data_IF_143196013189
#
_entry.id   IF_143196013189
#
_cell.length_a   1.000
_cell.length_b   1.000
_cell.length_c   1.000
_cell.angle_alpha   90.00
_cell.angle_beta   90.00
_cell.angle_gamma   90.00
#
_symmetry.space_group_name_H-M   'P 1'
#
loop_
_entity.id
_entity.type
_entity.pdbx_description
1 polymer ?
#
# COMPACT_ATOMS: atom_id res chain seq x y z
N UNK A 1 -33.58 13.91 -14.59
CA UNK A 1 -34.70 13.41 -13.83
C UNK A 1 -35.99 12.84 -14.69
N UNK A 2 -36.37 11.78 -14.40
CA UNK A 2 -37.66 11.06 -15.13
C UNK A 2 -38.21 10.16 -14.09
N UNK A 3 -39.55 11.36 -13.78
CA UNK A 3 -40.34 10.70 -12.75
C UNK A 3 -41.01 9.79 -13.14
N UNK A 4 -41.10 8.84 -12.90
CA UNK A 4 -42.24 7.67 -13.58
C UNK A 4 -43.51 7.64 -12.00
N UNK A 5 -44.46 8.63 -12.78
CA UNK A 5 -45.64 8.59 -11.36
C UNK A 5 -46.19 6.99 -12.25
N UNK A 6 -46.71 6.33 -10.94
CA UNK A 6 -47.51 5.03 -10.75
C UNK A 6 -48.91 5.21 -10.24
N UNK A 7 -49.93 6.32 -10.56
CA UNK A 7 -50.87 6.41 -9.67
C UNK A 7 -52.06 5.01 -9.00
N UNK A 8 -52.10 5.18 -8.28
CA UNK A 8 -52.99 3.33 -7.81
C UNK A 8 -54.32 4.42 -7.01
N UNK A 9 -55.16 3.95 -7.57
CA UNK A 9 -57.08 4.31 -6.66
C UNK A 9 -57.08 3.01 -5.76
N UNK A 10 -57.09 3.79 -4.20
CA UNK A 10 -57.93 3.17 -3.10
C UNK A 10 -59.13 3.36 -2.67
N UNK A 11 -59.80 4.33 -3.02
CA UNK A 11 -60.84 4.56 -2.61
C UNK A 11 -61.34 6.34 -3.32
N UNK A 12 -63.07 6.07 -3.51
CA UNK A 12 -63.22 7.58 -3.69
C UNK A 12 -63.97 7.52 -2.32
N UNK A 13 -64.17 8.09 -1.43
CA UNK A 13 -65.27 8.62 -0.37
C UNK A 13 -66.40 10.11 -0.78
N UNK A 14 -67.41 10.19 -0.83
CA UNK A 14 -68.16 11.02 -1.33
C UNK A 14 -68.76 11.80 -0.08
N UNK A 15 -68.21 13.16 0.75
CA UNK A 15 -68.57 13.40 1.53
C UNK A 15 -70.34 14.17 1.28
N UNK A 16 -70.89 13.98 2.64
CA UNK A 16 -72.47 14.24 2.49
C UNK A 16 -72.47 15.90 1.81
N UNK A 17 -71.68 16.34 2.26
CA UNK A 17 -71.72 17.91 0.97
C UNK A 17 -71.61 17.76 -0.78
N UNK A 18 -70.90 16.96 -1.11
CA UNK A 18 -70.82 16.19 -2.38
C UNK A 18 -68.97 16.61 -2.88
N UNK A 19 -68.65 16.80 -1.72
CA UNK A 19 -67.00 16.84 -2.03
C UNK A 19 -66.82 15.45 -2.07
N UNK A 20 -65.95 15.40 -3.39
CA UNK A 20 -64.92 14.31 -4.02
C UNK A 20 -63.93 14.30 -3.23
N UNK A 21 -63.42 13.32 -2.18
CA UNK A 21 -62.00 13.20 -1.76
C UNK A 21 -61.25 12.15 -2.59
N UNK A 22 -60.01 12.12 -3.68
CA UNK A 22 -59.53 11.14 -3.60
C UNK A 22 -58.44 11.06 -3.04
N UNK A 23 -57.71 9.81 -2.84
CA UNK A 23 -56.67 9.89 -2.06
C UNK A 23 -55.68 8.89 -2.78
N UNK A 24 -54.63 9.07 -3.29
CA UNK A 24 -53.57 8.79 -4.40
C UNK A 24 -52.36 8.35 -3.06
N UNK A 25 -52.48 6.85 -3.23
CA UNK A 25 -50.49 6.53 -2.87
C UNK A 25 -49.76 6.71 -4.19
N UNK A 26 -48.96 7.57 -3.98
CA UNK A 26 -47.80 8.13 -4.82
C UNK A 26 -46.77 7.28 -4.60
N UNK A 27 -46.33 6.21 -5.31
CA UNK A 27 -44.80 5.86 -5.09
C UNK A 27 -43.66 6.45 -6.53
N UNK A 28 -43.20 7.37 -5.44
CA UNK A 28 -42.12 8.24 -6.08
C UNK A 28 -40.77 7.02 -6.22
N UNK A 29 -40.56 6.18 -7.44
CA UNK A 29 -39.15 5.49 -7.37
C UNK A 29 -37.77 6.69 -7.66
N UNK A 30 -37.00 6.56 -6.49
CA UNK A 30 -35.87 7.31 -6.89
C UNK A 30 -35.03 6.40 -7.51
N UNK A 31 -34.41 7.22 -8.81
CA UNK A 31 -33.55 6.21 -9.62
C UNK A 31 -32.11 6.16 -8.96
N UNK A 32 -31.55 5.84 -8.26
CA UNK A 32 -30.48 5.69 -7.56
C UNK A 32 -29.20 5.32 -8.46
N UNK A 33 -28.35 6.27 -9.10
CA UNK A 33 -27.12 5.62 -9.88
C UNK A 33 -26.19 5.06 -8.86
N UNK A 34 -25.38 4.53 -9.41
CA UNK A 34 -24.45 3.47 -8.89
C UNK A 34 -22.99 3.83 -8.34
N UNK A 35 -22.21 4.40 -7.64
CA UNK A 35 -21.15 4.69 -7.19
C UNK A 35 -20.35 4.84 -8.18
N UNK A 36 -19.71 5.88 -8.70
CA UNK A 36 -18.37 6.54 -10.07
C UNK A 36 -17.03 6.19 -8.45
N UNK A 37 -16.36 5.72 -10.01
CA UNK A 37 -15.13 5.15 -9.72
C UNK A 37 -13.82 5.91 -10.28
N UNK A 38 -12.98 6.32 -9.56
CA UNK A 38 -11.69 6.56 -10.71
C UNK A 38 -10.51 5.81 -10.63
N UNK A 39 -9.31 5.82 -11.17
CA UNK A 39 -8.61 5.33 -11.27
C UNK A 39 -7.44 5.71 -10.12
N UNK A 40 -7.04 4.49 -9.54
CA UNK A 40 -6.09 4.39 -8.04
C UNK A 40 -4.73 4.35 -8.46
N UNK A 41 -3.73 5.34 -7.83
CA UNK A 41 -2.52 5.48 -8.15
C UNK A 41 -1.87 3.91 -7.75
N UNK A 42 -1.02 3.58 -8.63
CA UNK A 42 -0.27 2.97 -9.08
C UNK A 42 0.68 2.94 -7.55
N UNK A 43 0.98 1.98 -6.76
CA UNK A 43 1.77 1.66 -5.32
C UNK A 43 2.93 1.23 -6.13
N UNK A 44 4.52 1.42 -5.58
CA UNK A 44 5.52 1.09 -5.28
C UNK A 44 6.38 1.09 -3.81
N UNK A 45 6.23 -0.04 -3.55
CA UNK A 45 6.91 -0.72 -2.48
C UNK A 45 8.39 -1.38 -2.07
N UNK A 46 8.92 -1.70 -1.36
CA UNK A 46 10.35 -2.15 -1.33
C UNK A 46 9.50 -3.12 -0.31
N UNK A 47 10.24 -4.27 -0.73
CA UNK A 47 9.84 -5.77 0.31
C UNK A 47 10.27 -5.52 1.67
N UNK A 48 9.87 -6.09 2.73
CA UNK A 48 9.78 -5.99 4.03
C UNK A 48 9.97 -4.63 4.66
N UNK A 49 9.75 -3.32 4.15
CA UNK A 49 9.63 -2.12 3.99
C UNK A 49 8.24 -2.01 4.74
N UNK A 50 7.90 -0.74 4.99
CA UNK A 50 6.74 -0.18 5.96
C UNK A 50 5.50 -0.44 5.24
N UNK A 51 4.29 -0.75 5.68
CA UNK A 51 3.15 -0.72 5.14
C UNK A 51 2.54 0.66 4.51
N UNK A 52 2.64 0.70 3.12
CA UNK A 52 1.52 1.93 2.90
C UNK A 52 -0.22 1.61 3.00
N UNK A 53 -0.49 3.28 3.58
CA UNK A 53 -2.15 3.39 3.40
C UNK A 53 -2.38 3.67 2.70
N UNK A 54 -4.04 3.59 2.14
CA UNK A 54 -4.25 4.15 1.34
C UNK A 54 -5.85 4.92 1.28
N UNK A 55 -5.99 6.09 1.18
CA UNK A 55 -7.98 6.37 1.37
C UNK A 55 -8.01 6.33 -0.14
N UNK A 56 -8.82 4.97 -0.03
CA UNK A 56 -9.49 4.68 -1.32
C UNK A 56 -10.98 5.52 -1.02
N UNK A 57 -11.41 5.62 -0.26
CA UNK A 57 -13.09 6.65 -0.34
C UNK A 57 -12.53 7.82 -1.21
N UNK A 58 -11.98 8.51 -1.42
CA UNK A 58 -11.15 9.80 -2.08
C UNK A 58 -11.63 9.52 -3.56
N UNK A 59 -11.33 8.19 -3.95
CA UNK A 59 -11.71 7.61 -5.56
C UNK A 59 -12.85 7.34 -5.83
N UNK A 60 -14.01 7.17 -4.88
CA UNK A 60 -15.39 6.52 -5.37
C UNK A 60 -16.32 7.88 -4.84
N UNK A 61 -17.39 8.25 -5.45
CA UNK A 61 -18.53 9.18 -5.36
C UNK A 61 -19.66 8.66 -5.73
N UNK A 62 -20.56 8.75 -4.76
CA UNK A 62 -22.20 9.00 -5.00
C UNK A 62 -22.90 9.94 -5.41
N UNK A 63 -23.48 9.54 -7.05
CA UNK A 63 -23.82 11.26 -7.72
C UNK A 63 -25.10 11.31 -6.62
N UNK A 64 -25.77 11.01 -5.11
CA UNK A 64 -27.08 11.35 -4.76
C UNK A 64 -26.30 11.72 -3.32
N UNK A 65 -24.75 12.11 -3.34
CA UNK A 65 -24.65 12.41 -2.08
C UNK A 65 -24.16 11.69 -1.26
N UNK A 66 -24.69 10.23 -0.80
CA UNK A 66 -24.34 9.54 0.23
C UNK A 66 -22.65 9.01 0.38
N UNK A 67 -22.29 8.94 1.43
CA UNK A 67 -21.34 8.68 1.57
C UNK A 67 -21.18 6.64 1.43
N UNK A 68 -20.20 6.65 0.57
CA UNK A 68 -19.93 4.85 0.08
C UNK A 68 -19.12 4.19 1.14
N UNK A 69 -20.66 3.01 1.77
CA UNK A 69 -20.65 2.57 3.16
C UNK A 69 -19.52 1.18 2.97
N UNK A 70 -19.47 0.88 2.06
CA UNK A 70 -18.77 -0.36 1.37
C UNK A 70 -17.88 -0.45 0.75
N UNK A 71 -15.91 -0.89 0.61
CA UNK A 71 -15.30 -1.13 -0.52
C UNK A 71 -14.45 -2.58 -0.25
N UNK A 72 -14.89 -3.30 -1.18
CA UNK A 72 -14.35 -4.55 -1.54
C UNK A 72 -12.85 -4.83 -2.14
N UNK A 73 -12.30 -5.02 -1.34
CA UNK A 73 -10.82 -5.51 -1.95
C UNK A 73 -10.52 -7.02 -2.03
N UNK A 74 -10.54 -7.51 -3.17
CA UNK A 74 -10.36 -8.79 -3.57
C UNK A 74 -9.23 -8.82 -4.61
N UNK A 75 -8.08 -9.26 -4.43
CA UNK A 75 -6.93 -9.63 -4.98
C UNK A 75 -7.81 -10.43 -6.99
N UNK A 76 -7.42 -9.87 -7.52
CA UNK A 76 -7.42 -10.34 -8.93
C UNK A 76 -6.22 -11.62 -9.25
N UNK A 77 -5.25 -11.81 -8.47
CA UNK A 77 -4.10 -12.51 -8.88
C UNK A 77 -3.73 -13.26 -7.87
N UNK A 78 -3.80 -14.71 -8.49
CA UNK A 78 -3.72 -15.96 -7.09
C UNK A 78 -2.30 -15.80 -6.42
N UNK A 79 -1.38 -14.66 -6.58
CA UNK A 79 0.08 -15.10 -5.88
C UNK A 79 0.31 -13.64 -4.83
N UNK A 80 -0.85 -12.96 -4.97
CA UNK A 80 -1.17 -11.76 -4.16
C UNK A 80 -0.93 -11.56 -3.10
N UNK A 81 -0.36 -12.76 -2.13
CA UNK A 81 -0.14 -13.32 -0.67
C UNK A 81 1.24 -13.51 -0.90
N UNK A 82 2.11 -13.70 -2.03
CA UNK A 82 3.60 -13.58 -2.43
C UNK A 82 4.39 -12.47 -2.43
N UNK A 83 3.23 -11.69 -3.01
CA UNK A 83 3.99 -10.20 -3.16
C UNK A 83 3.98 -8.98 -2.10
N UNK A 84 2.19 -9.13 -1.99
CA UNK A 84 1.42 -8.21 -0.66
C UNK A 84 0.49 -8.88 -0.05
N UNK A 85 0.62 -8.21 1.22
CA UNK A 85 -0.71 -8.61 2.13
C UNK A 85 -1.86 -7.28 1.89
N UNK A 86 -3.11 -7.36 1.38
CA UNK A 86 -4.01 -5.88 1.44
C UNK A 86 -5.28 -6.34 2.48
N UNK A 87 -5.49 -5.58 3.85
CA UNK A 87 -6.05 -5.08 4.99
C UNK A 87 -6.93 -3.88 4.60
N UNK A 88 -7.93 -3.95 5.26
CA UNK A 88 -9.24 -3.24 5.52
C UNK A 88 -8.55 -2.42 6.99
N UNK A 89 -8.53 -1.25 7.66
CA UNK A 89 -8.16 -0.65 8.72
C UNK A 89 -8.21 0.68 8.78
N UNK A 90 -9.20 1.04 9.76
CA UNK A 90 -9.91 2.25 10.35
C UNK A 90 -10.12 3.01 8.78
N UNK A 91 -11.20 2.93 7.79
CA UNK A 91 -11.12 3.27 6.97
C UNK A 91 -9.98 3.45 5.44
N UNK A 92 -9.12 2.81 5.88
CA UNK A 92 -7.91 2.26 5.15
C UNK A 92 -7.91 1.40 4.56
N UNK A 93 -7.43 1.09 3.15
CA UNK A 93 -6.55 0.00 2.67
C UNK A 93 -4.80 0.40 3.44
N UNK A 94 -4.67 -0.69 3.80
CA UNK A 94 -3.66 -1.47 4.39
C UNK A 94 -2.55 -2.11 3.28
N UNK A 95 -1.53 -1.60 2.96
CA UNK A 95 -0.26 -2.75 1.93
C UNK A 95 0.71 -3.05 2.73
N UNK A 96 1.00 -3.94 2.76
CA UNK A 96 1.77 -4.97 3.55
C UNK A 96 2.94 -5.40 2.41
N UNK A 97 3.83 -5.10 2.14
CA UNK A 97 4.90 -5.84 1.21
C UNK A 97 5.50 -6.76 1.61
N UNK A 98 5.45 -8.26 0.90
CA UNK A 98 6.20 -9.17 1.59
C UNK A 98 7.79 -9.54 0.70
N UNK A 99 7.77 -9.49 -0.86
CA UNK A 99 8.33 -9.79 -1.56
C UNK A 99 8.69 -9.18 -3.19
N UNK A 100 9.38 -9.22 -3.65
CA UNK A 100 10.07 -8.48 -4.85
C UNK A 100 8.93 -9.08 -5.80
N UNK A 101 8.26 -7.67 -6.77
CA UNK A 101 7.24 -8.83 -7.16
C UNK A 101 6.30 -7.99 -7.78
N UNK A 102 5.29 -7.85 -8.42
CA UNK A 102 3.79 -7.36 -9.04
C UNK A 102 2.75 -7.87 -8.73
N UNK A 103 1.69 -7.42 -8.70
CA UNK A 103 0.40 -7.71 -8.56
C UNK A 103 -0.80 -6.70 -8.35
N UNK A 104 -1.81 -7.05 -8.37
CA UNK A 104 -2.71 -6.30 -8.57
C UNK A 104 -4.15 -6.68 -7.42
N UNK A 105 -5.10 -5.49 -6.92
CA UNK A 105 -6.60 -5.44 -6.06
C UNK A 105 -7.23 -5.11 -6.86
N UNK A 106 -7.94 -5.84 -7.36
CA UNK A 106 -9.47 -5.38 -7.37
C UNK A 106 -10.26 -4.55 -6.45
N UNK A 107 -10.68 -3.11 -6.69
CA UNK A 107 -11.16 -2.59 -5.57
C UNK A 107 -13.03 -2.06 -6.07
N UNK A 108 -13.59 -2.31 -5.68
CA UNK A 108 -14.59 -1.26 -5.95
C UNK A 108 -15.80 -1.27 -4.51
N UNK A 109 -16.57 -0.02 -4.64
CA UNK A 109 -17.33 0.71 -3.53
C UNK A 109 -18.57 0.57 -3.99
N UNK A 110 -19.75 0.68 -2.71
CA UNK A 110 -20.59 0.32 -2.76
C UNK A 110 -22.01 1.24 -1.32
N UNK A 111 -22.82 1.71 -2.04
CA UNK A 111 -23.54 2.35 -1.15
C UNK A 111 -24.31 1.55 -0.09
N UNK A 112 -25.07 0.21 -0.57
CA UNK A 112 -25.83 -1.11 -0.15
C UNK A 112 -26.44 -1.18 -0.50
N UNK A 113 -26.58 -0.50 -2.10
CA UNK A 113 -27.74 -1.16 -2.78
C UNK A 113 -27.34 -1.09 -3.65
N UNK A 114 -26.32 -0.41 -4.40
CA UNK A 114 -25.79 -0.71 -5.88
C UNK A 114 -24.15 -0.83 -5.32
N UNK A 115 -23.12 -0.86 -6.67
CA UNK A 115 -21.93 -1.15 -6.45
C UNK A 115 -21.08 -0.43 -7.71
N UNK A 116 -20.10 0.30 -7.88
CA UNK A 116 -19.30 0.58 -8.09
C UNK A 116 -18.70 -0.02 -9.26
N UNK A 117 -18.17 0.31 -10.95
CA UNK A 117 -17.16 -0.83 -11.40
C UNK A 117 -16.23 -1.28 -10.64
N UNK A 118 -15.76 -1.96 -11.07
CA UNK A 118 -14.39 -2.12 -10.42
C UNK A 118 -13.34 -1.62 -10.97
N UNK A 119 -11.91 -1.19 -10.16
CA UNK A 119 -11.25 -0.81 -10.33
C UNK A 119 -9.58 -1.10 -10.26
N UNK A 120 -8.59 -1.59 -10.79
CA UNK A 120 -7.72 -2.24 -10.51
C UNK A 120 -6.11 -1.22 -9.40
N UNK A 121 -6.34 -1.76 -8.14
CA UNK A 121 -4.85 -1.37 -8.10
C UNK A 121 -3.54 -1.60 -8.04
N UNK A 122 -2.85 -1.09 -9.02
CA UNK A 122 -1.41 -1.79 -9.39
C UNK A 122 -0.50 -1.61 -8.31
N UNK A 123 -0.03 -2.91 -7.80
CA UNK A 123 1.07 -3.24 -6.55
C UNK A 123 2.80 -3.64 -7.23
N UNK A 124 3.70 -2.82 -7.10
CA UNK A 124 4.81 -3.16 -7.81
C UNK A 124 5.75 -3.13 -6.50
N UNK A 125 6.35 -4.53 -6.22
CA UNK A 125 7.51 -4.38 -5.15
C UNK A 125 8.17 -4.70 -5.16
N UNK A 126 9.51 -3.90 -4.97
CA UNK A 126 11.17 -3.82 -5.24
C UNK A 126 11.76 -4.64 -4.21
N UNK A 127 12.98 -5.12 -4.79
CA UNK A 127 13.90 -6.29 -3.64
C UNK A 127 13.99 -5.23 -2.90
N UNK A 128 14.41 -5.29 -1.20
CA UNK A 128 15.13 -4.48 -0.49
C UNK A 128 16.62 -4.44 -1.33
N UNK A 129 17.42 -3.47 -0.53
CA UNK A 129 18.78 -3.27 -1.42
C UNK A 129 19.48 -3.86 -0.33
N UNK A 130 20.57 -4.87 -0.71
CA UNK A 130 21.18 -5.62 0.72
C UNK A 130 22.36 -4.58 0.88
N UNK A 131 22.35 -4.09 2.21
CA UNK A 131 23.06 -3.48 2.84
C UNK A 131 24.35 -4.11 2.65
N UNK A 132 25.89 -3.69 2.28
CA UNK A 132 26.99 -4.36 2.26
C UNK A 132 27.35 -4.51 3.52
N UNK A 133 28.06 -5.86 3.67
CA UNK A 133 28.61 -5.96 5.04
C UNK A 133 30.47 -5.78 4.90
N UNK A 134 30.92 -4.54 5.52
CA UNK A 134 32.28 -3.96 5.90
C UNK A 134 33.26 -4.30 6.94
N UNK A 135 34.20 -4.73 6.46
CA UNK A 135 35.09 -4.35 7.81
C UNK A 135 36.46 -4.12 7.25
N UNK A 136 37.47 -3.75 8.44
CA UNK A 136 38.42 -3.34 8.48
C UNK A 136 38.90 -4.53 8.67
N UNK A 137 40.42 -4.54 7.85
CA UNK A 137 41.66 -5.59 7.94
C UNK A 137 42.90 -4.57 8.36
N UNK A 138 43.83 -5.17 9.08
CA UNK A 138 44.27 -4.30 9.51
C UNK A 138 45.93 -5.47 9.49
N UNK A 139 47.34 -5.51 9.23
CA UNK A 139 48.62 -6.01 9.38
C UNK A 139 49.54 -5.15 9.83
N UNK A 140 50.68 -5.25 10.74
CA UNK A 140 51.97 -5.25 10.51
C UNK A 140 52.87 -4.93 10.04
N UNK A 141 53.59 -4.28 9.36
CA UNK A 141 54.65 -4.70 7.91
C UNK A 141 55.73 -4.51 8.85
N UNK A 142 56.09 -3.24 9.79
CA UNK A 142 57.40 -2.96 10.10
C UNK A 142 57.17 -2.41 10.95
N UNK A 143 58.51 -1.85 12.54
CA UNK A 143 58.01 -0.86 13.06
C UNK A 143 58.59 0.75 12.02
N UNK A 144 58.05 1.52 12.37
CA UNK A 144 56.52 1.84 12.79
C UNK A 144 55.40 1.55 11.91
N UNK A 145 55.09 0.98 10.47
CA UNK A 145 54.27 0.83 9.62
C UNK A 145 53.53 -0.33 9.93
N UNK A 146 51.56 0.42 9.92
CA UNK A 146 50.70 -0.65 9.82
C UNK A 146 50.46 -0.58 8.47
N UNK A 147 49.79 -1.10 7.92
CA UNK A 147 48.43 -1.27 6.83
C UNK A 147 47.24 -1.54 7.09
N UNK A 148 46.52 -0.72 6.52
CA UNK A 148 44.91 -0.87 6.64
C UNK A 148 44.09 -1.39 5.64
N UNK A 149 43.37 -1.81 5.54
CA UNK A 149 42.40 -2.33 3.94
C UNK A 149 40.79 -2.57 4.24
N UNK A 150 40.49 -1.99 3.09
CA UNK A 150 38.72 -2.57 3.65
C UNK A 150 38.42 -3.35 2.82
N UNK A 151 37.59 -4.43 3.03
CA UNK A 151 36.70 -5.50 2.67
C UNK A 151 35.23 -5.44 2.65
N UNK A 152 35.00 -5.52 1.69
CA UNK A 152 33.12 -5.74 1.30
C UNK A 152 32.65 -7.18 1.28
N UNK A 153 32.16 -7.81 1.79
CA UNK A 153 31.29 -9.27 1.87
C UNK A 153 30.39 -9.26 0.39
N UNK A 154 30.91 -10.31 0.05
CA UNK A 154 29.62 -10.55 -1.45
C UNK A 154 28.55 -11.27 -0.81
N UNK A 155 27.60 -11.26 -1.43
CA UNK A 155 26.29 -11.69 -1.50
C UNK A 155 26.67 -12.82 -1.05
N UNK A 156 27.46 -14.04 -2.09
CA UNK A 156 27.93 -15.30 -1.26
C UNK A 156 28.20 -15.68 -0.17
N UNK A 157 28.90 -14.43 0.07
CA UNK A 157 29.24 -14.41 1.70
C UNK A 157 30.94 -14.87 2.27
N UNK A 158 31.75 -14.58 0.61
CA UNK A 158 33.20 -14.28 0.55
C UNK A 158 33.31 -12.80 0.87
N UNK A 159 34.63 -12.81 1.19
CA UNK A 159 35.15 -11.52 1.64
C UNK A 159 35.87 -10.51 0.08
N UNK A 160 36.15 -10.02 -0.52
CA UNK A 160 36.77 -9.09 -1.77
C UNK A 160 37.91 -8.98 -1.51
N UNK A 161 39.03 -8.93 -2.59
CA UNK A 161 40.34 -8.96 -2.16
C UNK A 161 40.56 -7.07 -1.09
N UNK A 162 41.86 -7.05 -0.74
CA UNK A 162 41.75 -6.36 0.28
C UNK A 162 42.14 -5.00 -0.50
N UNK A 163 41.25 -3.67 -0.46
CA UNK A 163 41.15 -2.52 -0.88
C UNK A 163 41.93 -1.95 -0.05
N UNK A 164 42.65 -1.19 -0.02
CA UNK A 164 44.57 -0.44 0.38
C UNK A 164 43.88 0.56 0.12
N UNK A 165 43.59 1.59 1.26
CA UNK A 165 43.25 3.67 1.41
C UNK A 165 44.43 4.21 0.03
N UNK A 166 43.96 4.69 -1.03
CA UNK A 166 44.79 5.31 -1.60
C UNK A 166 45.50 6.32 -0.76
N UNK A 167 45.13 6.92 0.39
CA UNK A 167 45.54 7.72 1.40
C UNK A 167 46.37 7.21 2.59
N UNK A 168 47.32 6.92 3.59
CA UNK A 168 47.73 6.87 4.66
C UNK A 168 47.26 8.18 5.42
N UNK A 169 46.75 8.07 6.30
CA UNK A 169 46.43 8.91 7.16
C UNK A 169 46.51 8.48 9.29
N UNK A 170 47.39 7.94 9.38
CA UNK A 170 47.44 7.27 11.09
C UNK A 170 49.05 7.59 11.32
N UNK A 171 48.85 8.78 12.18
CA UNK A 171 50.28 8.45 13.03
C UNK A 171 49.81 7.85 13.91
N UNK A 172 49.55 6.95 15.06
CA UNK A 172 49.30 6.37 16.17
C UNK A 172 50.29 5.90 17.22
N UNK A 173 50.62 6.35 18.27
CA UNK A 173 51.66 5.80 19.20
C UNK A 173 50.35 4.77 20.31
N UNK A 174 50.64 3.87 20.08
CA UNK A 174 49.62 2.67 20.59
C UNK A 174 50.27 1.77 21.31
N UNK A 175 50.14 1.14 22.52
CA UNK A 175 51.50 0.03 23.11
C UNK A 175 51.17 -1.26 22.67
N UNK A 176 52.01 -1.75 22.81
CA UNK A 176 51.75 -3.05 21.66
C UNK A 176 51.01 -4.47 22.86
N UNK A 177 50.31 -5.79 22.42
CA UNK A 177 49.87 -6.94 23.13
C UNK A 177 48.21 -6.78 22.46
N UNK A 178 47.42 -5.95 21.61
CA UNK A 178 46.09 -6.66 22.08
C UNK A 178 45.34 -6.57 20.09
N UNK A 179 44.89 -7.81 19.92
CA UNK A 179 44.27 -7.19 18.81
C UNK A 179 42.89 -6.06 19.08
N UNK A 180 42.77 -5.39 17.83
CA UNK A 180 41.89 -4.66 18.22
C UNK A 180 40.99 -4.95 17.09
N UNK A 181 39.64 -5.49 17.34
CA UNK A 181 38.88 -6.20 15.90
C UNK A 181 37.72 -4.96 16.03
N UNK A 182 37.03 -4.14 15.31
CA UNK A 182 36.08 -3.41 15.01
C UNK A 182 35.24 -4.62 15.05
N UNK A 183 33.86 -4.29 16.00
CA UNK A 183 32.17 -5.42 15.92
C UNK A 183 31.61 -4.41 14.67
N UNK A 184 30.67 -5.41 13.72
CA UNK A 184 30.29 -4.65 12.66
C UNK A 184 29.22 -3.65 12.58
N UNK A 185 29.29 -2.71 12.33
CA UNK A 185 28.29 -1.25 12.46
C UNK A 185 27.19 -2.47 11.42
N UNK A 186 26.22 -2.81 12.36
CA UNK A 186 25.12 -3.06 11.86
C UNK A 186 24.28 -2.03 11.60
N UNK A 187 23.47 -1.66 10.58
CA UNK A 187 22.96 -0.29 10.20
C UNK A 187 21.72 -0.78 9.57
#
# INVERSE_FOLDING_TARGET
MRTKVQPSLNSVDIGADGHRQRVYRVTIARDSPATLATDLPALRLTAGGNPARIDTAAYFSDPDGNAPSYMQGRSSDPDVATVATVAIADAFRVVTPQAAGQTSAAVAAGDGSLSSETVTLSITVEAAAIAPEVRIAARRVSRPHLEVALQQRSPGGEWNERLLPRAWFLQTSVPLERWVVSTPLQT
#
